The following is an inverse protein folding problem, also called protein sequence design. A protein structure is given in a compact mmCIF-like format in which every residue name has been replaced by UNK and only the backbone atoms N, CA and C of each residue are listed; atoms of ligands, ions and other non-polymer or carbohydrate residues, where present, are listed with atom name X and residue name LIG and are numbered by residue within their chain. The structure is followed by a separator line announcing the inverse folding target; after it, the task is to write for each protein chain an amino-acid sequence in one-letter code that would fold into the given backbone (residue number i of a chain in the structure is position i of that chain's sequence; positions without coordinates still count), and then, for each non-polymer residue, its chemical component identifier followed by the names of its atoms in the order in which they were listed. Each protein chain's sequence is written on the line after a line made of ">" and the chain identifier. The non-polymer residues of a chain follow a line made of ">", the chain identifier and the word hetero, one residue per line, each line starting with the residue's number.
data_IF_193418727878
#
_entry.id   IF_193418727878
#
_cell.length_a   1.000
_cell.length_b   1.000
_cell.length_c   1.000
_cell.angle_alpha   90.00
_cell.angle_beta   90.00
_cell.angle_gamma   90.00
#
_symmetry.space_group_name_H-M   'P 1'
#
loop_
_entity.id
_entity.type
_entity.pdbx_description
1 polymer ?
#
# COMPACT_ATOMS: atom_id res chain seq x y z
N UNK A 1 -22.40 -11.72 29.00
CA UNK A 1 -21.03 -10.89 28.13
C UNK A 1 -20.78 -12.18 26.90
N UNK A 2 -20.60 -11.15 25.79
CA UNK A 2 -20.00 -11.63 24.89
C UNK A 2 -18.77 -10.45 24.47
N UNK A 3 -17.64 -11.18 24.90
CA UNK A 3 -16.43 -10.57 24.75
C UNK A 3 -16.56 -10.14 23.09
N UNK A 4 -16.46 -8.51 22.78
CA UNK A 4 -16.24 -7.89 21.75
C UNK A 4 -14.93 -8.25 20.96
N UNK A 5 -14.63 -9.25 20.98
CA UNK A 5 -13.51 -9.85 20.26
C UNK A 5 -13.66 -9.72 18.57
N UNK A 6 -14.25 -8.66 18.11
CA UNK A 6 -14.78 -8.41 16.66
C UNK A 6 -14.02 -7.25 16.18
N UNK A 7 -13.71 -6.27 16.83
CA UNK A 7 -12.96 -4.80 15.98
C UNK A 7 -11.73 -4.87 15.41
N UNK A 8 -11.13 -5.39 15.80
CA UNK A 8 -9.61 -5.31 15.49
C UNK A 8 -9.63 -5.38 13.47
N UNK A 9 -10.44 -6.04 12.82
CA UNK A 9 -10.43 -6.07 11.53
C UNK A 9 -10.67 -4.96 10.69
N UNK A 10 -11.68 -3.37 11.22
CA UNK A 10 -11.81 -2.63 10.86
C UNK A 10 -10.69 -1.48 10.98
N UNK A 11 -9.76 -1.85 11.60
CA UNK A 11 -8.09 -0.77 12.39
C UNK A 11 -7.11 -1.49 11.47
N UNK A 12 -7.12 -2.40 10.21
CA UNK A 12 -5.99 -2.83 9.86
C UNK A 12 -6.12 -2.73 7.70
N UNK A 13 -5.34 -2.75 7.57
CA UNK A 13 -5.53 -2.37 5.85
C UNK A 13 -4.07 -2.73 5.23
N UNK A 14 -4.14 -4.23 4.23
CA UNK A 14 -3.21 -4.34 3.60
C UNK A 14 -2.72 -3.74 2.53
N UNK A 15 -1.57 -3.36 1.98
CA UNK A 15 -1.52 -2.51 1.03
C UNK A 15 -0.04 -2.39 0.45
N UNK A 16 0.06 -2.06 -0.87
CA UNK A 16 1.54 -3.00 -1.40
C UNK A 16 2.04 -1.44 -1.80
N UNK A 17 3.38 -1.29 -1.09
CA UNK A 17 4.17 -0.42 -1.26
C UNK A 17 5.19 0.30 -2.60
N UNK A 18 4.38 0.95 -3.19
CA UNK A 18 4.86 1.38 -4.80
C UNK A 18 5.37 3.12 -4.96
N UNK A 19 6.69 3.13 -5.69
CA UNK A 19 7.24 4.69 -5.84
C UNK A 19 6.75 4.81 -7.40
N UNK A 20 6.73 6.28 -7.63
CA UNK A 20 6.45 6.85 -8.86
C UNK A 20 8.25 6.62 -9.43
N UNK A 21 8.59 6.10 -11.09
CA UNK A 21 9.99 6.19 -11.19
C UNK A 21 9.84 7.82 -11.69
N UNK A 22 10.86 8.90 -10.76
CA UNK A 22 11.13 9.67 -11.02
C UNK A 22 11.80 10.12 -12.30
N UNK A 23 12.40 9.17 -12.53
CA UNK A 23 14.09 8.94 -13.68
C UNK A 23 13.38 8.90 -14.75
N UNK A 24 12.04 7.64 -15.23
CA UNK A 24 11.73 7.85 -16.41
C UNK A 24 10.94 8.18 -17.39
N UNK A 25 10.21 7.46 -18.35
CA UNK A 25 9.27 7.74 -19.19
C UNK A 25 8.27 8.43 -18.15
N UNK A 26 7.41 9.09 -18.04
CA UNK A 26 5.96 9.71 -17.30
C UNK A 26 5.27 8.42 -16.70
N UNK A 27 5.53 8.81 -15.54
CA UNK A 27 4.13 8.06 -14.24
C UNK A 27 4.33 6.15 -14.28
N UNK A 28 5.42 5.72 -14.96
CA UNK A 28 5.81 4.23 -14.32
C UNK A 28 5.92 4.12 -12.87
N UNK A 29 5.03 2.71 -12.61
CA UNK A 29 5.65 2.27 -11.28
C UNK A 29 5.69 1.51 -10.79
N UNK A 30 6.84 1.70 -9.76
CA UNK A 30 7.74 -0.01 -9.55
C UNK A 30 7.18 -0.21 -7.61
N UNK A 31 7.23 -1.24 -7.41
CA UNK A 31 7.42 -1.77 -6.28
C UNK A 31 8.91 -1.14 -5.13
N UNK A 32 8.27 -0.95 -4.14
CA UNK A 32 9.11 0.15 -3.41
C UNK A 32 10.56 -0.83 -3.52
N UNK A 33 10.49 -2.55 -2.77
CA UNK A 33 11.70 -3.45 -3.03
C UNK A 33 11.31 -4.16 -4.39
N UNK A 34 11.22 -3.63 -5.31
CA UNK A 34 11.31 -4.32 -6.64
C UNK A 34 11.80 -3.23 -7.79
N UNK A 35 11.91 -3.89 -9.09
CA UNK A 35 12.37 -3.21 -10.19
C UNK A 35 11.71 -3.22 -11.63
N UNK A 36 10.70 -4.07 -11.58
CA UNK A 36 9.48 -4.14 -12.44
C UNK A 36 8.65 -3.12 -12.92
N UNK A 37 8.32 -2.81 -13.50
CA UNK A 37 7.49 -1.72 -13.78
C UNK A 37 5.70 -2.17 -13.87
N UNK A 38 5.13 -1.52 -13.07
CA UNK A 38 3.62 -2.82 -13.23
C UNK A 38 2.63 -1.24 -13.80
N UNK A 39 1.58 -1.79 -14.27
CA UNK A 39 0.09 -1.03 -14.39
C UNK A 39 -0.58 -1.78 -13.89
N UNK A 40 -1.36 -0.73 -12.67
CA UNK A 40 -2.42 -1.00 -12.00
C UNK A 40 -3.81 -1.30 -12.83
N UNK A 41 -4.19 -1.19 -13.68
CA UNK A 41 -5.11 -1.00 -14.69
C UNK A 41 -4.89 -2.69 -15.76
N UNK A 42 -3.49 -3.21 -15.44
CA UNK A 42 -3.79 -4.33 -16.50
C UNK A 42 -3.99 -5.23 -15.43
N UNK A 43 -4.24 -6.67 -16.21
CA UNK A 43 -5.04 -7.89 -16.35
C UNK A 43 -4.24 -8.92 -15.43
N UNK A 44 -3.25 -8.56 -15.89
CA UNK A 44 -2.08 -9.67 -15.75
C UNK A 44 -0.70 -9.56 -15.01
N UNK A 45 -0.25 -10.58 -14.08
CA UNK A 45 0.92 -10.28 -13.14
C UNK A 45 1.68 -11.47 -13.96
N UNK A 46 3.13 -10.94 -13.91
CA UNK A 46 3.76 -12.68 -14.21
C UNK A 46 4.56 -12.94 -13.12
N UNK A 47 4.91 -14.12 -12.70
CA UNK A 47 5.55 -14.43 -11.73
C UNK A 47 6.85 -13.46 -10.95
N UNK A 48 7.61 -12.90 -11.56
CA UNK A 48 8.39 -11.94 -10.77
C UNK A 48 8.02 -10.98 -10.23
N UNK A 49 6.95 -10.01 -10.83
CA UNK A 49 6.51 -8.89 -10.50
C UNK A 49 5.24 -9.20 -9.43
N UNK A 50 4.04 -10.43 -9.27
CA UNK A 50 3.66 -10.74 -7.81
C UNK A 50 5.03 -11.01 -6.96
N UNK A 51 5.78 -11.24 -7.16
CA UNK A 51 6.75 -11.53 -5.74
C UNK A 51 7.33 -10.46 -5.24
N UNK A 52 7.40 -9.52 -6.36
CA UNK A 52 8.29 -7.96 -6.24
C UNK A 52 7.08 -7.34 -5.23
N UNK A 53 5.65 -7.55 -6.07
CA UNK A 53 4.72 -6.54 -5.45
C UNK A 53 4.17 -7.47 -3.63
N UNK A 54 4.38 -8.62 -3.19
CA UNK A 54 4.35 -9.32 -2.07
C UNK A 54 5.31 -9.03 -1.66
N UNK A 55 6.28 -8.94 -1.59
CA UNK A 55 7.76 -8.46 -1.04
C UNK A 55 8.07 -7.20 -0.29
N UNK A 56 6.96 -5.77 -1.38
CA UNK A 56 6.60 -4.64 -1.33
C UNK A 56 5.86 -4.79 -0.45
N UNK A 57 4.55 -5.54 -0.09
CA UNK A 57 3.58 -5.68 0.88
C UNK A 57 4.06 -5.19 2.14
N UNK A 58 2.86 -4.56 3.09
CA UNK A 58 2.69 -4.49 4.14
C UNK A 58 1.67 -4.17 4.68
N UNK A 59 0.76 -4.58 6.54
CA UNK A 59 -0.12 -4.15 6.85
C UNK A 59 0.12 -3.06 7.43
N UNK A 60 -0.99 -1.94 7.88
CA UNK A 60 -1.18 -0.78 7.91
C UNK A 60 -1.91 -1.21 9.33
N UNK A 61 -2.26 -0.55 10.54
CA UNK A 61 -2.95 -0.70 11.76
C UNK A 61 -2.84 0.72 12.25
N UNK A 62 -3.92 0.82 12.78
CA UNK A 62 -4.10 2.25 13.73
C UNK A 62 -4.61 1.64 14.87
N UNK A 63 -4.59 2.60 15.70
CA UNK A 63 -3.72 3.97 15.87
C UNK A 63 -2.28 3.85 15.81
N UNK A 64 -1.65 2.24 15.43
CA UNK A 64 -0.39 1.62 15.65
C UNK A 64 0.10 1.89 14.25
N UNK A 65 0.78 2.87 14.18
CA UNK A 65 1.83 3.38 13.09
C UNK A 65 1.38 4.54 11.81
N UNK A 66 -0.06 4.43 11.97
CA UNK A 66 -0.78 5.33 11.13
C UNK A 66 -2.49 5.96 11.53
N UNK A 67 -2.61 6.92 11.49
CA UNK A 67 -4.18 7.23 12.19
C UNK A 67 -5.74 6.16 11.66
N UNK A 68 -6.07 6.22 12.22
CA UNK A 68 -6.99 5.54 12.08
C UNK A 68 -8.02 5.79 10.73
N UNK A 69 -7.72 7.40 10.63
CA UNK A 69 -8.84 8.42 8.60
C UNK A 69 -8.17 7.45 7.71
N UNK A 70 -6.36 7.19 8.23
CA UNK A 70 -5.62 6.68 6.38
C UNK A 70 -6.10 4.85 6.22
N UNK A 71 -6.30 4.13 7.23
CA UNK A 71 -6.92 3.00 7.39
C UNK A 71 -8.18 3.00 6.58
N UNK A 72 -8.91 3.70 7.06
CA UNK A 72 -10.28 3.80 6.31
C UNK A 72 -10.51 4.26 5.04
N UNK A 73 -10.35 5.10 4.59
CA UNK A 73 -10.03 6.02 3.42
C UNK A 73 -9.20 4.88 2.83
N UNK A 74 -8.09 3.91 3.16
CA UNK A 74 -7.76 2.93 1.99
C UNK A 74 -8.33 1.73 1.87
N UNK A 75 -8.75 1.69 2.81
CA UNK A 75 -9.50 0.02 2.81
C UNK A 75 -10.98 0.42 1.64
N UNK A 76 -11.56 1.73 1.77
CA UNK A 76 -12.55 2.63 1.08
C UNK A 76 -12.15 2.53 -0.59
N UNK A 77 -10.57 2.43 -0.64
CA UNK A 77 -10.40 2.64 -1.92
C UNK A 77 -10.51 1.28 -2.61
N UNK A 78 -10.84 1.43 -4.22
CA UNK A 78 -11.01 0.11 -4.87
C UNK A 78 -9.43 -0.51 -4.86
N UNK A 79 -9.75 -1.59 -5.31
CA UNK A 79 -8.26 -2.74 -5.29
C UNK A 79 -8.46 -2.95 -6.80
N UNK A 80 -6.84 -2.70 -7.30
CA UNK A 80 -6.61 -2.58 -9.25
C UNK A 80 -7.21 -3.54 -9.31
N UNK A 81 -7.59 -3.63 -10.80
CA UNK A 81 -7.28 -4.65 -11.35
C UNK A 81 -6.36 -6.09 -11.75
N UNK A 82 -5.18 -5.39 -11.64
CA UNK A 82 -4.51 -6.03 -11.34
C UNK A 82 -3.55 -6.61 -10.21
N UNK A 83 -4.29 -6.44 -9.15
CA UNK A 83 -4.44 -7.25 -7.73
C UNK A 83 -5.65 -7.71 -7.85
N UNK A 84 -6.67 -7.35 -8.31
CA UNK A 84 -7.55 -8.49 -8.11
C UNK A 84 -7.77 -9.82 -9.03
N UNK A 85 -6.87 -10.07 -10.12
CA UNK A 85 -6.50 -11.14 -10.75
C UNK A 85 -5.63 -12.06 -9.99
N UNK A 86 -5.09 -11.81 -8.52
CA UNK A 86 -3.74 -12.41 -8.44
C UNK A 86 -4.24 -12.66 -6.68
N UNK A 87 -4.23 -14.03 -6.45
CA UNK A 87 -4.60 -14.54 -5.06
C UNK A 87 -4.21 -14.21 -3.60
N UNK A 88 -2.80 -13.91 -4.38
CA UNK A 88 -1.77 -13.13 -2.81
C UNK A 88 -2.37 -11.89 -2.90
N UNK A 89 -2.91 -10.88 -3.61
CA UNK A 89 -3.22 -9.47 -4.03
C UNK A 89 -4.28 -9.09 -3.62
N UNK A 90 -5.50 -9.81 -4.12
CA UNK A 90 -6.97 -9.72 -4.08
C UNK A 90 -7.32 -8.61 -3.14
N UNK A 91 -6.61 -8.54 -1.82
CA UNK A 91 -7.39 -7.59 -0.58
C UNK A 91 -6.19 -6.60 -0.73
N UNK A 92 -5.50 -6.41 -0.98
CA UNK A 92 -4.21 -5.10 -1.34
C UNK A 92 -4.64 -3.76 -1.71
N UNK A 93 -4.57 -2.67 -1.40
CA UNK A 93 -4.64 -1.26 -1.80
C UNK A 93 -3.14 -1.01 -2.43
N UNK A 94 -2.84 -0.23 -3.56
CA UNK A 94 -1.97 0.73 -3.85
C UNK A 94 -1.68 1.39 -2.87
N UNK A 95 -0.42 1.93 -2.18
CA UNK A 95 0.18 2.77 -1.83
C UNK A 95 1.07 3.73 -2.61
N UNK A 96 0.95 4.57 -3.34
CA UNK A 96 1.97 5.15 -4.72
C UNK A 96 2.84 6.42 -4.19
N UNK A 97 3.64 6.26 -3.61
CA UNK A 97 4.71 6.88 -3.28
C UNK A 97 5.51 7.72 -4.20
N UNK A 98 5.65 9.75 -4.24
CA UNK A 98 5.67 10.15 -5.28
C UNK A 98 7.01 11.03 -4.44
N UNK A 99 7.94 11.32 -5.01
CA UNK A 99 9.15 11.88 -4.17
C UNK A 99 8.90 11.58 -2.13
N UNK A 100 8.73 9.72 -2.25
CA UNK A 100 8.66 9.72 -1.30
C UNK A 100 7.61 9.50 -0.08
N UNK A 101 6.78 10.25 -0.84
CA UNK A 101 5.41 10.84 0.16
C UNK A 101 4.05 10.18 -0.40
N UNK A 102 3.60 10.31 0.17
CA UNK A 102 1.83 9.91 -0.24
C UNK A 102 0.90 10.63 0.71
N UNK A 103 0.09 11.59 -0.05
CA UNK A 103 -0.89 12.28 0.27
C UNK A 103 -2.05 11.41 0.71
N UNK A 104 -2.97 11.05 2.13
CA UNK A 104 -3.86 10.47 2.33
C UNK A 104 -4.65 11.18 3.71
N UNK A 105 -5.89 10.99 3.23
CA UNK A 105 -6.64 11.60 4.73
C UNK A 105 -6.23 12.59 5.50
N UNK A 106 -5.55 13.93 4.44
CA UNK A 106 -4.83 14.77 4.92
C UNK A 106 -3.51 14.55 5.95
N UNK A 107 -3.13 13.63 5.55
CA UNK A 107 -1.90 13.27 6.27
C UNK A 107 -0.98 12.73 5.40
N UNK A 108 0.22 12.66 5.80
CA UNK A 108 1.25 12.93 4.30
C UNK A 108 2.25 11.12 4.91
N UNK A 109 2.38 10.34 4.19
CA UNK A 109 2.57 8.72 4.64
C UNK A 109 4.35 9.02 4.34
N UNK A 110 5.14 8.48 4.89
CA UNK A 110 6.63 8.67 4.33
C UNK A 110 6.75 7.00 4.18
N UNK A 111 7.60 6.59 3.55
CA UNK A 111 8.40 5.05 3.68
C UNK A 111 10.02 5.00 3.80
N UNK A 112 10.00 4.37 5.10
CA UNK A 112 11.45 3.94 5.34
C UNK A 112 11.57 2.75 5.21
N UNK A 113 12.67 2.07 4.52
CA UNK A 113 13.13 0.60 4.88
C UNK A 113 13.19 -0.16 6.14
N UNK A 114 13.91 0.32 7.26
CA UNK A 114 13.96 0.04 7.82
C UNK A 114 12.85 0.32 9.30
N UNK A 115 11.85 1.15 9.10
CA UNK A 115 11.01 1.75 10.14
C UNK A 115 9.44 1.83 9.55
N UNK A 116 9.62 1.10 8.10
CA UNK A 116 8.24 1.08 7.45
C UNK A 116 7.59 2.52 7.25
N UNK A 117 5.83 2.24 7.16
CA UNK A 117 5.25 3.38 7.18
C UNK A 117 4.89 4.55 8.34
N UNK A 118 5.26 5.90 7.67
CA UNK A 118 4.86 6.71 8.95
C UNK A 118 4.48 7.68 8.61
N UNK A 119 3.65 8.78 9.58
CA UNK A 119 3.11 9.87 9.25
C UNK A 119 4.09 11.04 9.51
N UNK A 120 4.68 11.78 8.55
CA UNK A 120 5.18 13.30 8.93
C UNK A 120 4.73 14.24 9.78
N UNK A 121 5.61 14.39 11.18
CA UNK A 121 5.09 15.01 12.05
C UNK A 121 4.88 14.07 13.64
N UNK A 122 5.33 12.43 13.41
CA UNK A 122 4.84 11.80 14.79
C UNK A 122 6.31 11.28 14.78
N UNK A 123 7.48 12.20 14.58
CA UNK A 123 8.91 11.50 15.29
C UNK A 123 9.06 12.41 15.72
#
# INVERSE_FOLDING_TARGET
>A
MIDDEYDDLDTVVEVVLLRADENGSAGRIIPVRGLTSIDLTATGLTATAVRELTDSSTVLSAPDGVPSEVVHVLRAAPVPPLFAGSSWLRHHRPLVLRNGRCPVAGHILNYEPESGVYVDGDL
#
